data_IF_889866170706
#
_entry.id   IF_889866170706
#
_cell.length_a   1.000
_cell.length_b   1.000
_cell.length_c   1.000
_cell.angle_alpha   90.00
_cell.angle_beta   90.00
_cell.angle_gamma   90.00
#
_symmetry.space_group_name_H-M   'P 1'
#
loop_
_entity.id
_entity.type
_entity.pdbx_description
1 polymer ?
#
# COMPACT_ATOMS: atom_id res chain seq x y z
N UNK A 1 -35.30 1.20 2.20
CA UNK A 1 -33.57 1.29 1.77
C UNK A 1 -33.39 2.41 2.52
N UNK A 2 -32.96 2.87 3.07
CA UNK A 2 -32.28 3.96 3.89
C UNK A 2 -31.33 4.59 2.63
N UNK A 3 -31.04 5.60 2.31
CA UNK A 3 -30.08 6.11 1.42
C UNK A 3 -28.79 6.39 2.36
N UNK A 4 -27.91 5.90 2.15
CA UNK A 4 -26.33 5.94 2.62
C UNK A 4 -26.38 7.45 2.46
N UNK A 5 -25.85 8.19 3.49
CA UNK A 5 -25.61 9.85 3.80
C UNK A 5 -23.52 9.61 2.90
N UNK A 6 -24.59 10.15 1.71
CA UNK A 6 -23.48 11.34 0.71
C UNK A 6 -22.16 12.05 2.01
N UNK A 7 -20.97 11.52 2.02
CA UNK A 7 -19.73 12.26 2.79
C UNK A 7 -19.95 13.70 1.91
N UNK A 8 -19.57 14.81 3.18
CA UNK A 8 -19.67 16.42 3.10
C UNK A 8 -18.05 16.50 2.21
N UNK A 9 -17.64 17.01 1.47
CA UNK A 9 -16.92 17.56 0.70
C UNK A 9 -15.90 18.53 1.45
N UNK A 10 -15.07 18.49 1.95
CA UNK A 10 -14.50 19.04 2.89
C UNK A 10 -14.11 20.66 2.12
N UNK A 11 -13.86 20.67 0.55
CA UNK A 11 -12.84 21.63 -0.41
C UNK A 11 -14.27 22.24 -1.17
N UNK A 12 -15.06 22.03 -0.45
CA UNK A 12 -16.88 22.62 -1.15
C UNK A 12 -17.31 22.94 -2.73
N UNK A 13 -16.37 22.01 -3.04
CA UNK A 13 -16.85 21.71 -4.63
C UNK A 13 -17.67 20.47 -4.67
N UNK A 14 -17.71 19.72 -5.86
CA UNK A 14 -18.87 18.87 -5.93
C UNK A 14 -18.54 17.36 -5.61
N UNK A 15 -19.25 16.95 -5.56
CA UNK A 15 -19.45 15.02 -5.18
C UNK A 15 -19.88 14.33 -6.19
N UNK A 16 -18.78 13.66 -6.69
CA UNK A 16 -19.03 13.26 -8.12
C UNK A 16 -19.68 11.59 -7.30
N UNK A 17 -20.62 11.65 -7.20
CA UNK A 17 -21.13 10.02 -7.17
C UNK A 17 -21.06 8.73 -8.30
N UNK A 18 -20.41 7.25 -7.79
CA UNK A 18 -20.47 6.40 -8.82
C UNK A 18 -21.31 5.25 -7.63
N UNK A 19 -21.88 4.38 -8.87
CA UNK A 19 -23.20 4.64 -8.91
C UNK A 19 -23.68 3.62 -10.26
N UNK A 20 -23.42 1.72 -10.39
CA UNK A 20 -23.37 1.56 -11.43
C UNK A 20 -25.17 1.27 -11.93
N UNK A 21 -25.49 1.30 -10.51
CA UNK A 21 -27.26 0.82 -10.74
C UNK A 21 -28.16 2.30 -10.94
N UNK A 22 -27.44 3.57 -10.44
CA UNK A 22 -28.50 4.76 -11.00
C UNK A 22 -27.95 5.28 -11.74
N UNK A 23 -28.48 5.66 -13.05
CA UNK A 23 -28.91 6.55 -13.94
C UNK A 23 -27.96 7.86 -14.08
N UNK A 24 -28.51 8.29 -13.22
CA UNK A 24 -27.83 9.68 -12.48
C UNK A 24 -26.40 10.08 -12.06
N UNK A 25 -26.10 8.70 -11.61
CA UNK A 25 -24.53 8.45 -11.58
C UNK A 25 -23.43 8.00 -12.28
N UNK A 26 -22.25 8.29 -11.78
CA UNK A 26 -21.39 7.95 -12.90
C UNK A 26 -21.44 6.11 -12.67
N UNK A 27 -20.97 5.57 -13.65
CA UNK A 27 -21.06 3.92 -13.61
C UNK A 27 -19.60 3.26 -13.02
N UNK A 28 -18.89 4.58 -13.22
CA UNK A 28 -17.29 3.30 -12.84
C UNK A 28 -16.51 4.48 -12.24
N UNK A 29 -15.88 4.43 -11.35
CA UNK A 29 -14.96 5.55 -10.65
C UNK A 29 -14.46 6.33 -11.40
N UNK A 30 -13.65 5.46 -12.61
CA UNK A 30 -12.70 6.34 -13.72
C UNK A 30 -13.02 7.48 -14.72
N UNK A 31 -14.89 6.95 -14.77
CA UNK A 31 -15.75 8.10 -15.30
C UNK A 31 -15.93 8.94 -14.87
N UNK A 32 -16.04 8.92 -13.22
CA UNK A 32 -15.85 10.22 -12.38
C UNK A 32 -14.60 11.05 -12.06
N UNK A 33 -13.66 10.35 -12.34
CA UNK A 33 -12.30 10.81 -12.41
C UNK A 33 -11.59 11.90 -13.55
N UNK A 34 -12.79 11.50 -14.97
CA UNK A 34 -12.04 12.50 -15.56
C UNK A 34 -13.26 13.89 -16.30
N UNK A 35 -14.07 14.13 -15.06
CA UNK A 35 -14.93 15.21 -14.80
C UNK A 35 -14.16 15.85 -13.62
N UNK A 36 -14.02 15.34 -12.93
CA UNK A 36 -13.34 15.99 -11.80
C UNK A 36 -12.84 17.33 -11.47
N UNK A 37 -13.25 18.14 -11.06
CA UNK A 37 -12.55 19.60 -10.99
C UNK A 37 -11.44 19.15 -10.09
N UNK A 38 -10.40 20.55 -9.41
CA UNK A 38 -9.38 20.20 -8.12
C UNK A 38 -10.88 20.55 -6.78
N UNK A 39 -11.36 20.98 -6.91
CA UNK A 39 -12.21 21.12 -5.43
C UNK A 39 -13.16 19.77 -5.26
N UNK A 40 -13.33 18.67 -6.40
CA UNK A 40 -14.52 18.22 -6.36
C UNK A 40 -14.29 17.05 -5.44
N UNK A 41 -14.85 16.17 -5.10
CA UNK A 41 -14.62 14.72 -4.36
C UNK A 41 -15.42 13.37 -5.16
N UNK A 42 -15.13 12.35 -5.23
CA UNK A 42 -15.15 11.31 -6.27
C UNK A 42 -15.95 10.61 -4.90
N UNK A 43 -17.01 9.94 -4.50
CA UNK A 43 -17.68 9.09 -3.71
C UNK A 43 -18.37 8.27 -4.26
N UNK A 44 -17.91 6.82 -3.97
CA UNK A 44 -17.85 5.71 -4.79
C UNK A 44 -18.68 4.34 -3.70
N UNK A 45 -20.10 4.32 -3.79
CA UNK A 45 -20.98 3.45 -3.25
C UNK A 45 -20.38 2.14 -3.19
N UNK A 46 -21.57 1.70 -2.08
CA UNK A 46 -20.94 0.10 -2.33
C UNK A 46 -21.34 -0.54 -3.68
N UNK A 47 -20.25 -1.59 -3.82
CA UNK A 47 -20.39 -2.10 -5.10
C UNK A 47 -19.23 -2.93 -5.69
N UNK A 48 -18.99 -3.24 -6.89
CA UNK A 48 -17.66 -4.72 -7.23
C UNK A 48 -17.71 -3.53 -8.46
N UNK A 49 -16.69 -2.86 -8.65
CA UNK A 49 -16.36 -2.09 -9.77
C UNK A 49 -15.04 -2.75 -10.97
N UNK A 50 -15.34 -3.43 -11.86
CA UNK A 50 -14.27 -3.23 -12.87
C UNK A 50 -13.32 -2.10 -13.49
N UNK A 51 -12.40 -1.90 -13.17
CA UNK A 51 -11.98 -0.39 -13.45
C UNK A 51 -10.33 -0.37 -13.01
N UNK A 52 -10.17 0.45 -13.94
CA UNK A 52 -8.56 1.53 -13.78
C UNK A 52 -8.52 2.52 -13.31
N UNK A 53 -7.59 2.96 -12.69
CA UNK A 53 -7.65 4.11 -11.82
C UNK A 53 -6.52 4.46 -12.20
N UNK A 54 -6.15 5.74 -13.03
CA UNK A 54 -4.97 6.23 -13.57
C UNK A 54 -5.10 7.89 -13.45
N UNK A 55 -4.23 8.27 -12.10
CA UNK A 55 -4.19 9.71 -12.10
C UNK A 55 -2.78 10.68 -12.43
N UNK A 56 -2.81 11.61 -12.87
CA UNK A 56 -1.58 12.25 -13.28
C UNK A 56 -1.47 13.45 -13.22
N UNK A 57 -0.50 13.77 -12.57
CA UNK A 57 -0.16 15.32 -12.20
C UNK A 57 -1.36 15.93 -11.53
N UNK A 58 -2.02 15.80 -11.09
CA UNK A 58 -2.94 16.52 -10.04
C UNK A 58 -3.74 15.89 -8.93
N UNK A 59 -4.16 16.79 -8.22
CA UNK A 59 -4.99 16.21 -7.15
C UNK A 59 -6.23 15.12 -7.18
N UNK A 60 -5.94 14.36 -5.77
CA UNK A 60 -7.23 13.36 -6.17
C UNK A 60 -8.10 13.50 -4.52
N UNK A 61 -9.41 13.58 -4.60
CA UNK A 61 -10.09 13.04 -3.69
C UNK A 61 -11.19 11.99 -3.80
N UNK A 62 -10.75 10.80 -3.46
CA UNK A 62 -11.63 9.77 -3.63
C UNK A 62 -11.94 8.73 -2.44
N UNK A 63 -13.36 8.75 -2.20
CA UNK A 63 -13.83 8.38 -1.11
C UNK A 63 -14.77 6.86 -1.02
N UNK A 64 -14.34 6.23 -0.83
CA UNK A 64 -15.29 4.70 -0.66
C UNK A 64 -15.90 4.47 0.31
N UNK A 65 -17.37 3.93 0.28
CA UNK A 65 -18.09 3.76 1.60
C UNK A 65 -17.51 2.73 2.42
N UNK A 66 -16.41 2.25 2.17
CA UNK A 66 -15.65 0.96 3.34
C UNK A 66 -15.34 0.20 2.62
N UNK A 67 -13.67 0.25 2.90
CA UNK A 67 -12.91 -1.11 1.96
C UNK A 67 -13.84 -2.67 2.34
N UNK A 68 -14.41 -3.13 2.87
CA UNK A 68 -15.14 -4.34 3.32
C UNK A 68 -16.58 -3.94 2.23
N UNK A 69 -16.87 -3.09 1.82
CA UNK A 69 -17.92 -2.73 1.07
C UNK A 69 -18.13 -2.36 -0.68
N UNK A 70 -16.90 -1.22 -0.66
CA UNK A 70 -15.95 -0.86 -2.19
C UNK A 70 -15.18 -1.50 -2.61
N UNK A 71 -15.21 -2.36 -3.52
CA UNK A 71 -14.03 -3.13 -4.51
C UNK A 71 -14.11 -2.48 -5.88
N UNK A 72 -12.71 -2.22 -6.26
CA UNK A 72 -11.95 -1.63 -7.28
C UNK A 72 -11.35 -3.07 -7.68
N UNK A 73 -11.62 -3.58 -9.11
CA UNK A 73 -10.78 -4.57 -9.61
C UNK A 73 -10.32 -4.35 -10.81
N UNK A 74 -9.47 -5.23 -11.47
CA UNK A 74 -9.13 -5.13 -12.59
C UNK A 74 -8.18 -6.19 -13.12
N UNK A 75 -8.37 -7.17 -14.13
CA UNK A 75 -8.15 -8.28 -14.87
C UNK A 75 -6.63 -7.79 -15.69
N UNK A 76 -6.62 -7.03 -16.75
CA UNK A 76 -5.48 -5.99 -17.54
C UNK A 76 -4.51 -5.47 -16.58
N UNK A 77 -4.82 -5.35 -15.66
CA UNK A 77 -3.55 -4.40 -15.52
C UNK A 77 -3.81 -3.67 -13.58
N UNK A 78 -2.90 -3.54 -12.84
CA UNK A 78 -3.01 -3.40 -11.24
C UNK A 78 -4.44 -1.81 -11.62
N UNK A 79 -5.43 -2.06 -10.45
CA UNK A 79 -6.37 -1.09 -10.71
C UNK A 79 -6.00 0.31 -10.18
N UNK A 80 -5.10 0.63 -9.42
CA UNK A 80 -4.67 1.94 -9.48
C UNK A 80 -3.23 2.11 -9.48
N UNK A 81 -2.90 3.44 -10.22
CA UNK A 81 -1.92 3.73 -10.45
C UNK A 81 -1.86 5.73 -10.48
N UNK A 82 -1.20 5.95 -9.80
CA UNK A 82 -0.87 7.38 -9.35
C UNK A 82 0.75 7.89 -9.75
N UNK A 83 0.73 8.80 -10.86
CA UNK A 83 2.03 9.15 -10.76
C UNK A 83 2.12 11.18 -10.61
N UNK A 84 3.26 11.23 -9.87
CA UNK A 84 3.23 12.82 -9.54
C UNK A 84 1.92 13.60 -9.00
N UNK A 85 1.69 13.08 -8.51
CA UNK A 85 0.49 13.70 -7.88
C UNK A 85 0.55 14.23 -6.79
N UNK A 86 0.71 15.68 -6.89
CA UNK A 86 0.89 16.74 -6.04
C UNK A 86 0.17 16.47 -4.53
N UNK A 87 -0.89 16.64 -4.09
CA UNK A 87 -1.83 15.95 -2.84
C UNK A 87 -2.65 15.40 -3.25
N UNK A 88 -3.63 14.18 -2.33
CA UNK A 88 -4.77 13.74 -2.50
C UNK A 88 -4.61 12.87 -0.86
N UNK A 89 -6.27 12.35 -1.12
CA UNK A 89 -6.78 11.68 0.14
C UNK A 89 -8.17 10.28 -0.81
N UNK A 90 -7.50 9.27 -0.72
CA UNK A 90 -7.95 8.07 -0.99
C UNK A 90 -8.28 7.23 -0.13
N UNK A 91 -9.36 7.06 0.53
CA UNK A 91 -9.90 5.77 1.59
C UNK A 91 -11.00 5.28 1.42
N UNK A 92 -11.14 4.04 1.97
CA UNK A 92 -12.31 3.23 1.98
C UNK A 92 -12.87 2.22 1.04
N UNK A 93 -11.82 1.96 0.65
CA UNK A 93 -11.82 1.35 -0.82
C UNK A 93 -10.72 -0.22 -0.57
N UNK A 94 -11.18 -1.12 -0.97
CA UNK A 94 -10.44 -2.43 -1.72
C UNK A 94 -9.89 -2.31 -2.97
N UNK A 95 -9.02 -2.81 -3.11
CA UNK A 95 -7.94 -2.58 -4.59
C UNK A 95 -7.72 -4.18 -4.83
N UNK A 96 -8.48 -5.34 -6.01
CA UNK A 96 -7.82 -6.16 -6.19
C UNK A 96 -7.06 -6.02 -7.69
N UNK A 97 -5.98 -7.11 -8.21
CA UNK A 97 -5.85 -7.57 -8.93
C UNK A 97 -6.42 -8.73 -9.15
N UNK A 98 -6.70 -8.65 -10.51
CA UNK A 98 -7.51 -10.14 -10.53
C UNK A 98 -7.05 -11.23 -12.43
N UNK A 99 -6.09 -10.42 -12.64
CA UNK A 99 -4.80 -11.08 -13.92
C UNK A 99 -3.77 -11.67 -13.78
N UNK A 100 -3.54 -12.57 -14.85
CA UNK A 100 -2.54 -13.58 -14.70
C UNK A 100 -1.03 -12.86 -15.31
N UNK A 101 -0.94 -11.59 -15.54
CA UNK A 101 0.13 -10.36 -16.05
C UNK A 101 1.20 -10.40 -14.54
N UNK A 102 2.35 -9.92 -14.23
CA UNK A 102 2.88 -9.21 -13.31
C UNK A 102 2.37 -7.71 -13.05
N UNK A 103 1.20 -7.56 -12.12
CA UNK A 103 0.92 -6.35 -12.06
C UNK A 103 0.77 -6.58 -9.78
N UNK A 104 1.08 -5.11 -9.37
CA UNK A 104 1.00 -4.93 -8.67
C UNK A 104 -0.32 -4.26 -8.49
N UNK A 105 -1.02 -4.32 -6.94
CA UNK A 105 -2.56 -3.42 -7.38
C UNK A 105 -2.26 -2.18 -6.93
N UNK A 106 -1.47 -1.75 -6.18
CA UNK A 106 -1.35 -0.14 -6.66
C UNK A 106 -0.22 0.23 -6.55
N UNK A 107 0.42 1.31 -7.99
CA UNK A 107 1.46 1.45 -8.43
C UNK A 107 1.74 3.20 -7.95
N UNK A 108 2.29 3.70 -6.86
CA UNK A 108 2.64 5.00 -6.80
C UNK A 108 3.80 5.25 -6.92
N UNK A 109 3.73 6.76 -7.99
CA UNK A 109 5.35 7.02 -8.14
C UNK A 109 5.13 8.52 -8.19
N UNK A 110 6.33 9.08 -7.84
CA UNK A 110 6.51 10.83 -6.91
C UNK A 110 5.26 11.10 -6.60
N UNK A 111 4.47 10.70 -5.69
CA UNK A 111 3.71 11.25 -5.88
C UNK A 111 3.34 11.57 -3.88
N UNK A 112 2.51 12.72 -3.75
CA UNK A 112 2.37 13.10 -2.10
C UNK A 112 0.44 13.22 -1.92
N UNK A 113 -0.28 12.04 -1.12
CA UNK A 113 -0.83 11.79 -0.62
C UNK A 113 -0.87 10.92 0.30
N UNK A 114 -2.77 11.00 1.02
CA UNK A 114 -2.72 10.36 2.33
C UNK A 114 -3.88 9.45 1.46
N UNK A 115 -3.24 7.63 1.71
CA UNK A 115 -4.20 6.59 1.46
C UNK A 115 -4.33 6.09 2.91
N UNK A 116 -5.42 5.70 2.94
CA UNK A 116 -5.87 5.40 4.79
C UNK A 116 -7.03 4.64 4.57
N UNK A 117 -7.39 3.83 4.87
CA UNK A 117 -8.59 2.08 5.54
C UNK A 117 -9.19 2.24 4.00
N UNK A 118 -7.98 1.62 3.63
CA UNK A 118 -7.86 0.62 2.34
C UNK A 118 -7.14 -0.92 2.34
N UNK A 119 -7.74 -1.51 1.28
CA UNK A 119 -7.02 -3.02 1.38
C UNK A 119 -6.53 -2.92 -0.31
N UNK A 120 -5.16 -3.62 -0.08
CA UNK A 120 -4.71 -3.92 -1.55
C UNK A 120 -4.14 -5.69 -1.24
N UNK A 121 -4.60 -6.43 -2.48
CA UNK A 121 -4.32 -7.71 -2.23
C UNK A 121 -4.32 -8.56 -4.09
N UNK A 122 -4.04 -9.67 -3.69
CA UNK A 122 -3.72 -10.30 -5.04
C UNK A 122 -3.17 -10.27 -5.88
N UNK A 123 -2.18 -8.86 -5.58
CA UNK A 123 -0.64 -8.83 -6.73
C UNK A 123 -0.45 -10.02 -6.96
N UNK A 124 -0.18 -9.98 -8.20
CA UNK A 124 0.89 -11.26 -8.97
C UNK A 124 2.51 -10.97 -8.72
N UNK A 125 2.82 -9.44 -8.51
CA UNK A 125 4.03 -9.05 -8.08
C UNK A 125 3.41 -8.28 -6.42
N UNK A 126 4.32 -7.66 -5.87
CA UNK A 126 3.79 -6.99 -4.54
C UNK A 126 2.56 -5.97 -5.03
N UNK A 127 2.14 -6.18 -3.68
CA UNK A 127 0.51 -5.91 -3.28
C UNK A 127 0.55 -4.32 -4.08
N UNK A 128 1.65 -3.41 -3.44
CA UNK A 128 1.99 -1.84 -3.34
C UNK A 128 2.89 -1.59 -3.55
N UNK A 129 3.56 -0.79 -4.81
CA UNK A 129 4.57 -0.50 -4.78
C UNK A 129 4.57 1.36 -4.59
N UNK A 130 5.52 1.68 -3.89
CA UNK A 130 6.22 2.84 -3.74
C UNK A 130 7.04 3.28 -4.35
N UNK A 131 7.40 3.94 -5.00
CA UNK A 131 8.96 4.52 -6.12
C UNK A 131 9.08 5.47 -6.25
N UNK A 132 10.31 6.09 -6.79
CA UNK A 132 10.92 7.59 -7.17
C UNK A 132 11.05 8.60 -5.68
N UNK A 133 12.21 9.62 -6.64
CA UNK A 133 12.78 10.15 -5.44
C UNK A 133 11.87 11.38 -5.09
N UNK A 134 10.44 11.38 -5.28
CA UNK A 134 9.29 12.63 -4.72
C UNK A 134 8.21 11.99 -3.99
N UNK A 135 8.28 10.32 -4.35
CA UNK A 135 7.05 9.82 -3.14
C UNK A 135 6.94 10.47 -1.97
N UNK A 136 6.13 10.80 -1.58
CA UNK A 136 5.88 11.27 -0.02
C UNK A 136 4.62 10.92 0.34
N UNK A 137 4.24 9.60 0.05
CA UNK A 137 2.99 9.23 0.15
C UNK A 137 2.48 9.06 2.02
N UNK A 138 1.53 8.92 2.76
CA UNK A 138 1.48 8.81 3.95
C UNK A 138 0.68 7.39 3.34
N UNK A 139 1.19 6.19 3.52
CA UNK A 139 0.22 5.14 3.54
C UNK A 139 -0.16 4.26 5.19
N UNK A 140 -1.58 4.75 5.37
CA UNK A 140 -1.78 4.75 6.69
C UNK A 140 -3.14 3.81 6.86
N UNK A 141 -3.32 2.78 8.28
CA UNK A 141 -4.25 2.34 8.41
C UNK A 141 -5.25 1.09 7.27
N UNK A 142 -4.37 1.08 6.46
CA UNK A 142 -4.36 -0.33 5.37
C UNK A 142 -3.90 -1.34 5.26
N UNK A 143 -4.49 -2.38 5.49
CA UNK A 143 -4.32 -3.35 4.93
C UNK A 143 -3.92 -4.05 3.20
N UNK A 144 -2.75 -4.75 3.69
CA UNK A 144 -1.60 -5.62 2.74
C UNK A 144 -1.53 -6.79 2.28
N UNK A 145 -2.66 -7.93 1.85
CA UNK A 145 -2.67 -9.24 1.66
C UNK A 145 -2.89 -10.22 0.76
N UNK A 146 -2.30 -11.57 0.56
CA UNK A 146 -2.41 -12.16 -0.03
C UNK A 146 -1.63 -12.00 -1.19
N UNK A 147 -0.87 -11.05 -1.71
CA UNK A 147 0.04 -10.99 -2.59
C UNK A 147 1.32 -11.90 -3.30
N UNK A 148 1.59 -12.11 -4.21
CA UNK A 148 2.62 -13.45 -4.75
C UNK A 148 3.93 -13.11 -4.39
N UNK A 149 3.97 -11.52 -4.02
CA UNK A 149 5.60 -11.13 -3.18
C UNK A 149 5.25 -10.54 -2.35
N UNK A 150 5.77 -9.30 -1.97
CA UNK A 150 5.97 -8.78 -0.54
C UNK A 150 4.32 -7.94 -0.75
N UNK A 151 4.07 -7.50 1.00
CA UNK A 151 2.81 -6.80 1.12
C UNK A 151 3.12 -5.35 0.39
N UNK A 152 4.01 -4.74 0.96
CA UNK A 152 4.46 -3.19 0.48
C UNK A 152 6.05 -3.21 0.13
N UNK A 153 6.15 -2.55 -1.04
CA UNK A 153 7.55 -2.63 -1.29
C UNK A 153 7.67 -1.15 -1.83
N UNK A 154 9.09 -0.43 -1.19
CA UNK A 154 9.71 1.18 -1.37
C UNK A 154 10.92 0.63 -1.95
N UNK A 155 11.20 1.72 -3.20
CA UNK A 155 12.38 1.47 -3.99
C UNK A 155 12.71 2.96 -4.65
N UNK A 156 13.85 2.96 -5.10
CA UNK A 156 13.90 3.83 -5.80
C UNK A 156 13.77 5.58 -5.41
N UNK A 157 14.50 5.83 -4.56
CA UNK A 157 14.56 6.86 -3.57
C UNK A 157 13.20 7.11 -2.90
N UNK A 158 12.12 6.31 -2.81
CA UNK A 158 10.99 7.00 -2.14
C UNK A 158 10.62 6.70 -0.72
N UNK A 159 10.29 7.84 0.20
CA UNK A 159 10.79 7.79 1.04
C UNK A 159 9.15 8.36 2.09
N UNK A 160 8.14 7.12 1.50
CA UNK A 160 7.06 7.62 2.39
C UNK A 160 6.95 7.06 3.86
N UNK A 161 6.00 7.98 4.35
CA UNK A 161 5.49 7.24 6.05
C UNK A 161 4.74 6.22 5.86
N UNK A 162 4.90 5.43 5.99
CA UNK A 162 3.99 3.48 6.29
C UNK A 162 3.63 3.28 7.53
N UNK A 163 2.81 3.70 7.95
CA UNK A 163 2.49 3.57 9.31
C UNK A 163 0.98 2.63 9.83
N UNK A 164 0.89 2.25 10.75
CA UNK A 164 -0.32 1.16 11.46
C UNK A 164 -1.31 0.61 10.26
N UNK A 165 -0.19 0.11 9.23
CA UNK A 165 -0.72 -0.63 8.28
C UNK A 165 -0.78 -2.58 8.81
N UNK A 166 -1.57 -3.35 8.07
CA UNK A 166 -1.56 -4.61 8.28
C UNK A 166 -1.39 -5.58 7.17
N UNK A 167 0.32 -5.77 6.96
CA UNK A 167 0.62 -6.47 6.37
C UNK A 167 0.75 -7.95 6.18
N UNK A 168 -0.40 -8.83 6.04
CA UNK A 168 -0.85 -10.34 6.45
C UNK A 168 -1.41 -10.85 5.23
N UNK A 169 -0.26 -12.35 5.31
CA UNK A 169 -0.25 -13.40 4.06
C UNK A 169 0.21 -13.25 2.67
N UNK A 170 0.62 -12.85 2.72
CA UNK A 170 2.01 -12.42 1.81
C UNK A 170 2.63 -13.31 1.29
N UNK A 171 3.47 -13.26 0.10
CA UNK A 171 3.94 -14.98 -0.33
C UNK A 171 5.54 -14.27 -0.23
N UNK A 172 6.01 -13.33 -0.13
CA UNK A 172 7.46 -12.92 0.29
C UNK A 172 7.30 -12.24 1.64
N UNK A 173 7.36 -10.89 1.73
CA UNK A 173 7.64 -10.32 2.75
C UNK A 173 6.10 -9.55 3.22
N UNK A 174 6.19 -8.77 4.71
CA UNK A 174 5.19 -8.18 4.68
C UNK A 174 5.16 -7.28 4.30
N UNK A 175 6.78 -5.85 4.23
CA UNK A 175 6.97 -5.13 4.12
C UNK A 175 8.85 -5.74 3.20
N UNK A 176 9.35 -4.96 2.44
CA UNK A 176 10.63 -4.49 1.68
C UNK A 176 10.95 -3.13 1.62
N UNK A 177 11.93 -3.07 1.78
CA UNK A 177 12.64 -1.77 1.45
C UNK A 177 13.93 -1.55 0.33
N UNK A 178 14.16 -1.18 -1.02
CA UNK A 178 15.53 -1.24 -1.59
C UNK A 178 15.92 -0.01 -1.96
N UNK A 179 17.27 -0.12 -1.91
CA UNK A 179 17.78 0.83 -2.94
C UNK A 179 18.45 2.09 -2.39
N UNK A 180 19.75 2.36 -2.23
CA UNK A 180 20.15 3.70 -1.97
C UNK A 180 19.00 4.95 -2.29
N UNK A 181 18.80 5.64 -1.09
CA UNK A 181 17.71 7.03 -0.92
C UNK A 181 16.80 6.68 -0.65
N UNK A 182 16.22 4.97 -0.92
CA UNK A 182 14.77 4.45 -0.15
C UNK A 182 15.05 4.67 1.13
N UNK A 183 14.20 5.74 2.19
CA UNK A 183 14.06 6.13 3.31
C UNK A 183 12.51 6.09 3.95
N UNK A 184 11.93 5.25 4.02
CA UNK A 184 10.68 5.37 4.52
C UNK A 184 10.58 5.36 6.09
N UNK A 185 9.40 5.67 6.23
CA UNK A 185 9.12 5.50 7.76
C UNK A 185 8.10 4.54 8.46
N UNK A 186 8.87 3.48 8.93
CA UNK A 186 8.81 2.24 8.99
C UNK A 186 7.81 2.53 10.71
N UNK A 187 6.26 2.80 10.79
CA UNK A 187 5.69 2.95 11.88
C UNK A 187 4.88 2.28 12.58
N UNK A 188 4.76 1.38 13.62
CA UNK A 188 3.68 0.45 14.12
C UNK A 188 2.87 -0.41 12.70
N UNK A 189 3.69 -1.02 11.93
CA UNK A 189 2.86 -2.18 11.00
C UNK A 189 2.81 -3.36 11.88
N UNK A 190 2.26 -4.00 11.57
CA UNK A 190 1.83 -5.37 11.48
C UNK A 190 1.94 -6.40 10.62
N UNK A 191 3.24 -6.87 10.77
CA UNK A 191 3.48 -7.64 9.98
C UNK A 191 3.27 -9.35 10.23
N UNK A 192 2.39 -10.05 9.77
CA UNK A 192 2.00 -11.31 9.72
C UNK A 192 1.19 -12.52 8.87
N UNK A 193 1.99 -13.60 9.25
CA UNK A 193 1.41 -14.63 8.50
C UNK A 193 2.18 -14.20 7.24
N UNK A 194 3.28 -13.84 6.93
CA UNK A 194 3.85 -13.53 5.83
C UNK A 194 4.85 -14.86 5.44
N UNK A 195 5.21 -15.26 4.49
CA UNK A 195 5.76 -16.64 3.80
C UNK A 195 7.73 -17.03 3.79
N UNK A 196 8.17 -15.04 3.77
CA UNK A 196 9.03 -14.82 4.29
C UNK A 196 9.27 -14.38 5.63
N UNK A 197 10.07 -13.06 5.68
CA UNK A 197 10.12 -12.37 6.91
C UNK A 197 8.91 -11.33 7.11
N UNK A 198 9.37 -10.49 8.24
CA UNK A 198 7.86 -9.54 8.46
C UNK A 198 8.43 -8.17 7.77
N UNK A 199 9.39 -8.00 8.15
CA UNK A 199 10.31 -6.71 7.46
C UNK A 199 11.69 -6.96 6.65
N UNK A 200 11.87 -6.70 5.14
CA UNK A 200 13.32 -6.67 4.73
C UNK A 200 13.80 -5.10 4.09
N UNK A 201 14.69 -5.58 4.68
CA UNK A 201 15.61 -4.26 4.38
C UNK A 201 16.67 -4.64 3.27
N UNK A 202 17.64 -3.83 2.06
CA UNK A 202 18.49 -4.32 1.66
C UNK A 202 18.82 -3.60 0.55
N UNK A 203 20.44 -3.90 0.09
CA UNK A 203 20.64 -2.94 -0.97
C UNK A 203 20.98 -1.61 -0.67
N UNK A 204 21.85 -0.84 -0.13
CA UNK A 204 21.70 0.26 0.83
C UNK A 204 20.47 1.47 1.39
N UNK A 205 19.70 0.40 1.37
CA UNK A 205 18.52 0.64 2.06
C UNK A 205 18.22 1.38 3.38
N UNK A 206 17.61 2.72 3.38
CA UNK A 206 17.79 3.25 4.96
C UNK A 206 16.59 3.65 5.71
N UNK A 207 16.28 4.38 6.77
CA UNK A 207 14.57 4.52 7.60
C UNK A 207 14.43 4.17 8.56
N UNK A 208 13.34 4.21 8.85
CA UNK A 208 12.90 4.34 10.35
C UNK A 208 12.34 2.72 10.71
N UNK A 209 12.39 2.21 11.42
CA UNK A 209 11.94 0.93 11.75
C UNK A 209 11.50 0.96 13.12
N UNK A 210 10.56 1.80 13.31
CA UNK A 210 10.05 1.67 15.26
C UNK A 210 8.67 1.12 15.07
N UNK A 211 8.58 0.81 16.75
CA UNK A 211 6.79 0.02 16.80
C UNK A 211 6.43 -0.96 16.35
N UNK A 212 7.44 -1.78 15.34
CA UNK A 212 6.58 -2.77 14.63
C UNK A 212 5.82 -4.11 15.55
N UNK A 213 5.26 -4.65 15.11
CA UNK A 213 4.90 -5.96 15.16
C UNK A 213 5.35 -6.91 13.89
N UNK A 214 5.97 -8.08 14.26
CA UNK A 214 6.20 -8.81 13.64
C UNK A 214 6.56 -10.38 13.96
N UNK A 215 5.24 -11.17 13.47
CA UNK A 215 4.83 -12.18 14.14
C UNK A 215 4.33 -13.38 13.23
N UNK A 216 4.41 -14.61 13.56
CA UNK A 216 4.05 -15.79 12.47
C UNK A 216 4.83 -15.74 11.40
N UNK A 217 5.61 -15.10 10.86
CA UNK A 217 6.23 -15.05 9.49
C UNK A 217 7.51 -16.33 9.79
N UNK A 218 7.22 -16.95 8.37
CA UNK A 218 7.65 -18.18 8.23
C UNK A 218 9.35 -18.15 8.43
N UNK A 219 9.88 -16.55 8.62
CA UNK A 219 11.54 -16.82 8.63
C UNK A 219 11.75 -16.09 9.58
N UNK A 220 11.89 -14.52 9.19
CA UNK A 220 12.20 -13.69 10.16
C UNK A 220 11.04 -12.59 10.47
N UNK A 221 11.49 -12.11 12.09
CA UNK A 221 10.58 -11.00 12.03
C UNK A 221 11.13 -9.93 11.57
N UNK A 222 12.61 -9.48 11.53
CA UNK A 222 13.36 -8.64 10.64
C UNK A 222 14.42 -8.71 10.00
N UNK A 223 14.85 -8.54 8.89
CA UNK A 223 15.87 -8.77 7.65
C UNK A 223 16.55 -7.84 7.28
N UNK A 224 18.11 -7.57 7.11
CA UNK A 224 18.76 -6.53 6.76
C UNK A 224 19.75 -7.34 6.06
N UNK A 225 20.21 -6.70 4.94
CA UNK A 225 21.61 -7.41 4.55
C UNK A 225 22.75 -5.78 5.24
N UNK A 226 23.78 -6.58 5.09
CA UNK A 226 24.95 -5.19 6.24
C UNK A 226 25.19 -3.73 5.61
N UNK A 227 25.02 -3.91 4.40
CA UNK A 227 24.94 -2.33 3.75
C UNK A 227 23.87 -2.00 3.91
N UNK A 228 22.47 -2.60 4.14
CA UNK A 228 21.75 -1.17 4.93
C UNK A 228 21.44 -0.41 6.33
N UNK A 229 21.14 0.72 6.13
CA UNK A 229 21.19 1.84 7.45
C UNK A 229 19.89 1.99 7.93
N UNK A 230 19.15 1.04 8.84
CA UNK A 230 18.12 1.75 9.52
C UNK A 230 18.61 2.66 10.76
N UNK A 231 17.73 3.21 11.19
CA UNK A 231 17.17 3.76 11.98
C UNK A 231 16.58 3.54 13.33
N UNK A 232 16.30 3.03 13.99
CA UNK A 232 17.31 3.10 14.69
C UNK A 232 18.79 1.95 14.71
N UNK A 233 19.87 2.18 15.05
CA UNK A 233 20.56 1.10 14.59
C UNK A 233 20.53 -0.38 13.99
N UNK A 234 21.01 -1.38 13.76
CA UNK A 234 20.78 -2.65 14.01
C UNK A 234 20.84 -3.51 14.90
N UNK A 235 21.39 -2.72 16.23
CA UNK A 235 21.71 -3.41 17.33
C UNK A 235 20.47 -3.52 18.07
N UNK A 236 19.92 -1.91 17.97
CA UNK A 236 18.60 -1.53 18.50
C UNK A 236 17.12 -1.76 18.07
N UNK A 237 17.48 -2.59 17.03
CA UNK A 237 15.89 -2.69 16.54
C UNK A 237 15.16 -4.08 16.99
N UNK A 238 15.43 -4.84 17.80
CA UNK A 238 14.91 -5.95 18.42
C UNK A 238 14.32 -5.23 19.87
N UNK A 239 14.90 -3.98 20.41
CA UNK A 239 13.98 -3.53 21.18
C UNK A 239 13.16 -2.08 20.82
N UNK A 240 12.98 -1.88 19.45
CA UNK A 240 12.51 -0.94 19.21
C UNK A 240 11.22 -1.59 18.41
N UNK A 241 10.95 -2.60 18.31
CA UNK A 241 10.11 -3.29 17.58
C UNK A 241 9.46 -4.52 18.22
N UNK A 242 8.34 -4.58 18.22
CA UNK A 242 7.90 -6.26 18.54
C UNK A 242 7.92 -7.43 17.84
N UNK A 243 9.17 -8.06 18.56
CA UNK A 243 9.55 -9.35 17.39
C UNK A 243 8.86 -10.59 18.11
N UNK A 244 7.78 -10.92 17.55
CA UNK A 244 6.67 -12.31 18.50
C UNK A 244 7.74 -13.66 17.94
N UNK A 245 7.50 -14.45 18.47
CA UNK A 245 7.91 -15.80 17.22
C UNK A 245 7.53 -16.12 15.81
N UNK A 246 8.57 -16.04 15.25
CA UNK A 246 8.72 -16.12 13.53
C UNK A 246 9.24 -17.66 13.56
N UNK A 247 9.20 -18.03 12.21
CA UNK A 247 9.65 -19.72 12.37
C UNK A 247 11.07 -20.14 12.14
N UNK A 248 11.72 -19.11 11.72
CA UNK A 248 13.25 -19.28 11.57
C UNK A 248 13.96 -17.80 12.72
N UNK A 249 13.14 -16.87 13.13
CA UNK A 249 13.59 -16.15 14.67
C UNK A 249 13.54 -14.71 14.05
N UNK A 250 13.70 -14.22 15.58
CA UNK A 250 13.22 -12.31 15.37
C UNK A 250 13.39 -11.60 14.75
N UNK A 251 15.19 -12.06 14.47
CA UNK A 251 15.74 -10.71 13.60
C UNK A 251 17.41 -11.32 13.07
N UNK A 252 17.81 -10.60 12.15
CA UNK A 252 19.10 -11.17 11.22
C UNK A 252 19.72 -10.00 10.28
N UNK A 253 20.81 -10.38 10.11
CA UNK A 253 21.72 -9.84 8.98
C UNK A 253 22.33 -10.83 8.19
N UNK A 254 21.85 -10.50 6.66
CA UNK A 254 22.77 -11.46 6.14
C UNK A 254 23.11 -11.01 4.67
N UNK A 255 24.51 -11.32 3.91
CA UNK A 255 24.52 -11.47 3.01
C UNK A 255 23.77 -11.83 1.69
N UNK A 256 23.12 -12.71 1.95
CA UNK A 256 22.03 -12.99 1.07
C UNK A 256 20.72 -13.44 1.08
N UNK A 257 20.08 -11.88 1.55
CA UNK A 257 18.43 -12.04 2.02
C UNK A 257 17.58 -12.78 0.87
N UNK A 258 17.89 -12.87 -0.23
CA UNK A 258 16.96 -13.30 -1.39
C UNK A 258 17.21 -14.87 -1.57
N UNK A 259 17.90 -15.39 -1.35
CA UNK A 259 18.50 -16.65 -1.38
C UNK A 259 17.58 -17.93 -1.07
N UNK A 260 16.43 -17.66 -0.37
CA UNK A 260 15.04 -18.70 -0.36
C UNK A 260 14.15 -17.92 -0.93
N UNK A 261 14.05 -17.32 -2.05
CA UNK A 261 13.06 -16.54 -3.25
C UNK A 261 13.16 -17.73 -4.12
N UNK A 262 11.71 -18.12 -4.11
CA UNK A 262 12.02 -19.33 -5.92
C UNK A 262 12.03 -20.58 -5.20
N UNK A 263 12.06 -21.14 -3.82
CA UNK A 263 12.10 -22.66 -3.20
C UNK A 263 10.12 -23.03 -2.78
#
# INVERSE_FOLDING_TARGET
MSEEPIPTNPLGGRTLIVDPTDQRCYPTPSAALKDVAESDQVYVRPGIYEDKLVVTQRPIRLVGAGRDRVQIFCRRSGPLYLQEVPEGWITGITFRYVGSDQHSALNILNSTCIITQCRAMEGILSGVVLYGPECRVAFTDNEVCRNRESGIFVFAGAQPRVADNRCVENHHFGIAVRDSGSRPDLVRNLCEDNMLSGILMFQHAEGLIVDNVCRNNQHWGILLTPDSHPNPAPSALPTMNRLEPNGIGVYSISDQPLAQIGR
#
